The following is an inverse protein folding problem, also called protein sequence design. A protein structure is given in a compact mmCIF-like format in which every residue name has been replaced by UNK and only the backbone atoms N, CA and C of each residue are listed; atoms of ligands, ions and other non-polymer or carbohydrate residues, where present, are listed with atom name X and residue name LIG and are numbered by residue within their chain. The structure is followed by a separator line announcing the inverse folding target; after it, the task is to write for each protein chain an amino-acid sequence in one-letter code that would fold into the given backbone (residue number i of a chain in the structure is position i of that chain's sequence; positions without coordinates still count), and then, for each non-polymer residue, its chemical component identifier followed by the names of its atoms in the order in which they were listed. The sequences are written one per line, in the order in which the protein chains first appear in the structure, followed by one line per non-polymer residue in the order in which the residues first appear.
data_IF_974262096801
#
_entry.id   IF_974262096801
#
_cell.length_a   1.000
_cell.length_b   1.000
_cell.length_c   1.000
_cell.angle_alpha   90.00
_cell.angle_beta   90.00
_cell.angle_gamma   90.00
#
_symmetry.space_group_name_H-M   'P 1'
#
loop_
_entity.id
_entity.type
_entity.pdbx_description
1 polymer ?
#
# COMPACT_ATOMS: atom_id res chain seq x y z
N UNK A 1 -6.91 6.11 -4.28
CA UNK A 1 -6.31 5.65 -5.23
C UNK A 1 -4.71 5.45 -5.42
N UNK A 2 -3.86 5.80 -4.51
CA UNK A 2 -2.68 4.59 -3.78
C UNK A 2 -2.48 3.56 -3.33
N UNK A 3 -3.48 3.18 -2.89
CA UNK A 3 -4.11 1.42 -2.67
C UNK A 3 -3.87 0.83 -3.92
N UNK A 4 -3.14 -0.50 -3.92
CA UNK A 4 -3.44 -1.28 -4.68
C UNK A 4 -4.72 -1.80 -5.47
N UNK A 5 -5.86 -2.08 -4.34
CA UNK A 5 -7.46 -1.65 -4.77
C UNK A 5 -8.01 -0.68 -5.65
N UNK A 6 -7.24 0.39 -5.91
CA UNK A 6 -7.12 1.30 -7.06
C UNK A 6 -6.54 1.40 -8.15
N UNK A 7 -5.45 0.33 -8.45
CA UNK A 7 -4.06 -0.45 -9.33
C UNK A 7 -4.86 -1.69 -9.75
N UNK A 8 -5.71 -2.05 -9.18
CA UNK A 8 -6.32 -3.00 -9.63
C UNK A 8 -7.69 -3.00 -10.19
N UNK A 9 -7.95 -1.61 -9.93
CA UNK A 9 -9.58 -1.76 -10.82
C UNK A 9 -9.37 -0.52 -11.64
N UNK A 10 -7.71 0.14 -11.73
CA UNK A 10 -7.32 0.64 -13.03
C UNK A 10 -6.98 -0.57 -14.20
N UNK A 11 -6.24 -1.26 -14.06
CA UNK A 11 -5.59 -2.51 -14.28
C UNK A 11 -6.77 -3.50 -14.09
N UNK A 12 -7.58 -3.65 -14.03
CA UNK A 12 -8.32 -4.63 -13.77
C UNK A 12 -9.39 -4.57 -15.14
N UNK A 13 -9.23 -6.15 -15.92
CA UNK A 13 -9.72 -6.51 -16.55
C UNK A 13 -11.05 -5.96 -17.71
N UNK A 14 -11.90 -5.35 -16.50
CA UNK A 14 -13.11 -4.44 -16.85
C UNK A 14 -12.68 -3.06 -17.55
N UNK A 15 -12.00 -2.25 -17.38
CA UNK A 15 -11.75 -0.99 -18.26
C UNK A 15 -10.96 -1.15 -19.60
N UNK A 16 -9.94 -2.59 -19.39
CA UNK A 16 -9.53 -2.63 -20.75
C UNK A 16 -10.99 -3.17 -22.22
N UNK A 17 -11.38 -4.35 -21.42
CA UNK A 17 -12.54 -4.74 -21.94
C UNK A 17 -13.91 -3.66 -22.22
N UNK A 18 -14.08 -3.12 -21.40
CA UNK A 18 -15.46 -1.63 -21.84
C UNK A 18 -14.57 -1.03 -22.94
N UNK A 19 -13.41 -0.30 -23.41
CA UNK A 19 -12.91 0.54 -24.28
C UNK A 19 -13.14 -0.40 -25.54
N UNK A 20 -12.66 -2.03 -25.07
CA UNK A 20 -12.40 -2.52 -26.65
C UNK A 20 -13.77 -3.38 -26.87
N UNK A 21 -14.65 -2.93 -26.28
CA UNK A 21 -16.49 -3.25 -26.38
C UNK A 21 -17.12 -2.04 -27.13
N UNK A 22 -16.57 -0.68 -26.64
CA UNK A 22 -17.23 0.23 -27.13
C UNK A 22 -16.49 0.42 -28.51
N UNK A 23 -15.38 -0.02 -28.66
CA UNK A 23 -14.87 0.78 -29.53
C UNK A 23 -15.36 -0.56 -31.05
N UNK A 24 -15.34 -2.05 -30.83
CA UNK A 24 -16.49 -2.55 -31.22
C UNK A 24 -17.85 -2.33 -31.44
N UNK A 25 -18.59 -1.62 -30.68
CA UNK A 25 -20.07 -1.48 -30.81
C UNK A 25 -19.95 -0.48 -31.62
N UNK A 26 -19.13 0.60 -31.89
CA UNK A 26 -18.63 1.68 -32.93
C UNK A 26 -18.54 1.30 -33.88
N UNK A 27 -17.51 0.34 -34.32
CA UNK A 27 -17.03 -0.03 -35.63
C UNK A 27 -18.28 -0.77 -36.25
N UNK A 28 -19.14 -1.98 -35.48
CA UNK A 28 -20.38 -2.50 -35.85
C UNK A 28 -21.56 -1.48 -36.63
N UNK A 29 -21.32 -0.41 -35.75
CA UNK A 29 -23.13 0.66 -35.20
C UNK A 29 -22.54 1.67 -36.47
N UNK A 30 -21.58 2.16 -36.62
CA UNK A 30 -21.50 2.84 -37.85
C UNK A 30 -21.84 2.82 -38.65
N UNK A 31 -22.91 3.13 -39.13
CA UNK A 31 -23.65 2.67 -40.82
C UNK A 31 -25.17 2.73 -40.37
N UNK A 32 -25.66 2.24 -38.90
CA UNK A 32 -27.28 1.77 -38.71
C UNK A 32 -27.65 2.69 -37.89
N UNK A 33 -27.03 3.45 -37.05
CA UNK A 33 -27.59 4.78 -36.25
C UNK A 33 -26.75 5.93 -36.88
N UNK A 34 -27.03 7.27 -36.22
CA UNK A 34 -26.33 7.99 -35.73
C UNK A 34 -25.34 7.99 -34.51
N UNK A 35 -24.37 8.21 -35.06
CA UNK A 35 -23.22 8.74 -33.82
C UNK A 35 -23.37 9.22 -32.47
N UNK A 36 -24.71 9.76 -32.58
CA UNK A 36 -25.05 10.72 -31.47
C UNK A 36 -26.06 9.23 -30.54
N UNK A 37 -26.79 8.88 -31.11
CA UNK A 37 -27.81 7.35 -30.33
C UNK A 37 -26.90 6.28 -29.88
N UNK A 38 -25.73 5.94 -30.88
CA UNK A 38 -25.23 4.76 -30.11
C UNK A 38 -24.17 5.48 -29.40
N UNK A 39 -23.67 6.68 -28.85
CA UNK A 39 -23.42 7.46 -27.42
C UNK A 39 -24.30 7.63 -26.57
N UNK A 40 -25.05 8.31 -26.83
CA UNK A 40 -26.36 8.39 -25.51
C UNK A 40 -27.28 6.79 -24.71
N UNK A 41 -27.03 5.94 -25.86
CA UNK A 41 -26.95 4.41 -25.38
C UNK A 41 -25.85 4.20 -24.34
N UNK A 42 -24.87 4.33 -25.09
CA UNK A 42 -23.45 3.97 -23.82
C UNK A 42 -23.46 4.78 -22.80
N UNK A 43 -23.99 6.11 -22.91
CA UNK A 43 -23.71 6.82 -21.61
C UNK A 43 -25.00 6.08 -20.64
N UNK A 44 -26.00 6.17 -21.02
CA UNK A 44 -27.50 5.01 -20.66
C UNK A 44 -27.11 4.43 -20.05
N UNK A 45 -26.52 3.49 -20.15
CA UNK A 45 -26.30 2.29 -19.81
C UNK A 45 -24.95 2.28 -18.61
N UNK A 46 -23.85 3.20 -18.74
CA UNK A 46 -22.93 3.51 -17.77
C UNK A 46 -23.80 4.10 -16.55
N UNK A 47 -24.80 4.91 -16.58
CA UNK A 47 -25.55 6.06 -16.01
C UNK A 47 -26.45 4.95 -14.94
N UNK A 48 -26.98 3.53 -15.91
CA UNK A 48 -28.57 2.77 -15.23
C UNK A 48 -27.12 2.03 -14.04
N UNK A 49 -26.26 1.69 -14.53
CA UNK A 49 -24.80 0.58 -13.76
C UNK A 49 -24.44 1.43 -12.90
N UNK A 50 -24.62 2.94 -12.91
CA UNK A 50 -23.82 3.17 -11.79
C UNK A 50 -25.02 3.05 -10.56
N UNK A 51 -25.85 3.63 -10.68
CA UNK A 51 -27.54 4.26 -9.99
C UNK A 51 -27.82 3.02 -9.19
N UNK A 52 -27.80 1.41 -10.43
CA UNK A 52 -27.47 0.40 -9.52
C UNK A 52 -26.36 0.07 -8.57
N UNK A 53 -25.37 0.60 -8.66
CA UNK A 53 -24.53 0.22 -7.80
C UNK A 53 -24.42 1.15 -6.91
N UNK A 54 -24.81 2.22 -6.60
CA UNK A 54 -24.98 3.38 -5.46
C UNK A 54 -26.26 2.64 -4.78
N UNK A 55 -27.67 2.06 -5.56
CA UNK A 55 -28.98 1.52 -4.69
C UNK A 55 -28.37 0.69 -3.78
N UNK A 56 -27.59 -0.05 -4.66
CA UNK A 56 -27.36 -1.31 -3.48
C UNK A 56 -26.16 -1.24 -2.77
N UNK A 57 -25.90 -0.29 -2.31
CA UNK A 57 -24.72 -0.01 -1.34
C UNK A 57 -23.34 -0.39 -1.68
N UNK A 58 -23.00 -0.79 -2.83
CA UNK A 58 -21.80 -1.66 -3.19
C UNK A 58 -20.81 -0.23 -3.70
N UNK A 59 -20.80 0.73 -3.59
CA UNK A 59 -19.60 1.61 -3.71
C UNK A 59 -19.14 2.21 -2.48
N UNK A 60 -17.68 1.59 -2.83
CA UNK A 60 -17.01 2.27 -1.33
C UNK A 60 -16.38 3.80 -1.94
N UNK A 61 -17.14 4.91 -1.13
CA UNK A 61 -16.54 5.61 -1.27
C UNK A 61 -15.56 6.40 -1.77
N UNK A 62 -14.45 6.63 -2.23
CA UNK A 62 -13.21 7.50 -2.37
C UNK A 62 -12.82 8.23 -1.19
N UNK A 63 -12.03 8.20 -0.39
CA UNK A 63 -11.57 9.44 0.59
C UNK A 63 -10.62 10.33 0.05
N UNK A 64 -11.69 11.63 -0.23
CA UNK A 64 -11.43 12.77 -1.14
C UNK A 64 -9.66 13.22 -0.52
N UNK A 65 -8.64 13.16 -1.71
CA UNK A 65 -6.80 13.53 -1.05
C UNK A 65 -6.88 14.20 -1.90
N UNK A 66 -5.70 14.77 -2.03
CA UNK A 66 -5.28 16.11 -2.70
C UNK A 66 -4.95 16.01 -4.03
N UNK A 67 -4.13 15.14 -3.95
CA UNK A 67 -4.05 13.81 -5.47
C UNK A 67 -5.00 13.34 -6.10
N UNK A 68 -6.07 13.12 -5.69
CA UNK A 68 -7.32 12.50 -6.10
C UNK A 68 -8.21 13.08 -7.10
N UNK A 69 -8.08 14.42 -6.11
CA UNK A 69 -8.91 15.85 -6.69
C UNK A 69 -8.34 16.71 -7.81
N UNK A 70 -6.48 16.71 -7.32
CA UNK A 70 -5.71 16.81 -8.75
C UNK A 70 -5.68 16.18 -10.05
N UNK A 71 -5.97 14.74 -10.08
CA UNK A 71 -6.52 13.96 -11.21
C UNK A 71 -7.19 14.11 -11.84
N UNK A 72 -8.85 14.20 -10.89
CA UNK A 72 -9.81 14.24 -11.33
C UNK A 72 -9.71 15.99 -12.29
N UNK A 73 -9.51 17.36 -11.58
CA UNK A 73 -9.66 18.56 -11.80
C UNK A 73 -8.24 18.41 -13.30
N UNK A 74 -7.13 17.71 -13.33
CA UNK A 74 -6.75 17.26 -14.75
C UNK A 74 -7.48 17.20 -15.68
N UNK A 75 -8.11 16.18 -15.61
CA UNK A 75 -8.58 15.50 -16.37
C UNK A 75 -10.02 16.63 -17.03
N UNK A 76 -10.92 16.81 -16.09
CA UNK A 76 -11.93 17.70 -16.58
C UNK A 76 -11.84 18.83 -17.68
N UNK A 77 -10.47 19.51 -16.68
CA UNK A 77 -9.74 20.58 -17.95
C UNK A 77 -9.28 20.14 -18.79
N UNK A 78 -8.32 18.67 -19.27
CA UNK A 78 -8.54 18.59 -20.84
C UNK A 78 -9.36 18.54 -21.23
N UNK A 79 -10.27 17.36 -20.45
CA UNK A 79 -11.67 17.50 -21.57
C UNK A 79 -12.17 18.78 -22.23
N UNK A 80 -12.32 19.72 -20.76
CA UNK A 80 -13.26 21.19 -21.31
C UNK A 80 -12.38 22.03 -22.81
N UNK A 81 -10.69 21.55 -22.45
CA UNK A 81 -10.14 22.13 -23.35
C UNK A 81 -10.44 21.44 -24.66
N UNK A 82 -10.20 20.31 -24.84
CA UNK A 82 -10.47 19.54 -26.15
C UNK A 82 -11.54 19.82 -26.43
N UNK A 83 -12.64 20.46 -26.19
CA UNK A 83 -14.45 21.07 -26.60
C UNK A 83 -14.45 22.13 -27.26
N UNK A 84 -13.30 22.89 -25.94
CA UNK A 84 -13.34 24.52 -26.53
C UNK A 84 -12.27 24.23 -28.36
N UNK A 85 -11.51 23.34 -28.87
CA UNK A 85 -10.85 23.27 -30.30
C UNK A 85 -11.04 22.36 -30.92
N UNK A 86 -11.94 21.46 -30.63
CA UNK A 86 -12.53 20.11 -31.53
C UNK A 86 -13.77 20.39 -32.03
N UNK A 87 -14.25 21.12 -33.01
CA UNK A 87 -15.55 21.67 -33.69
C UNK A 87 -15.84 20.04 -34.41
N UNK A 88 -15.05 18.96 -34.40
CA UNK A 88 -15.55 17.60 -34.61
C UNK A 88 -16.55 16.54 -33.30
N UNK A 89 -17.95 16.60 -33.91
CA UNK A 89 -18.16 15.83 -32.97
C UNK A 89 -17.56 14.51 -32.52
N UNK A 90 -16.89 13.91 -34.21
CA UNK A 90 -16.59 12.56 -34.09
C UNK A 90 -15.00 11.99 -33.41
N UNK A 91 -14.24 13.73 -33.27
CA UNK A 91 -13.25 13.30 -31.74
C UNK A 91 -13.88 13.65 -30.52
N UNK A 92 -14.29 14.32 -30.31
CA UNK A 92 -15.17 14.27 -28.84
C UNK A 92 -15.61 12.74 -28.28
N UNK A 93 -16.62 11.84 -29.32
CA UNK A 93 -16.41 10.54 -29.23
C UNK A 93 -15.70 9.73 -29.01
N UNK A 94 -14.55 10.18 -29.73
CA UNK A 94 -13.18 8.88 -29.50
C UNK A 94 -12.42 9.59 -27.99
N UNK A 95 -12.29 10.80 -27.67
CA UNK A 95 -11.70 10.87 -26.46
C UNK A 95 -12.97 10.59 -25.34
N UNK A 96 -14.01 10.39 -25.66
CA UNK A 96 -14.53 9.96 -24.35
C UNK A 96 -14.74 8.44 -24.72
N UNK A 97 -14.66 7.69 -25.49
CA UNK A 97 -14.14 6.26 -25.34
C UNK A 97 -12.67 6.10 -24.80
N UNK A 98 -11.88 6.91 -24.94
CA UNK A 98 -10.69 6.61 -24.41
C UNK A 98 -10.35 7.24 -23.23
N UNK A 99 -11.16 7.94 -22.40
CA UNK A 99 -11.23 8.29 -21.01
C UNK A 99 -10.55 8.18 -20.00
N UNK A 100 -11.24 6.58 -20.23
CA UNK A 100 -10.75 5.59 -19.08
C UNK A 100 -9.49 5.02 -18.97
N UNK A 101 -8.98 4.99 -20.32
CA UNK A 101 -7.69 4.61 -20.78
C UNK A 101 -6.59 6.10 -20.05
N UNK A 102 -6.61 7.08 -20.34
CA UNK A 102 -6.53 8.46 -20.08
C UNK A 102 -6.24 8.54 -18.68
N UNK A 103 -7.48 7.95 -17.90
CA UNK A 103 -7.29 8.28 -16.36
C UNK A 103 -6.57 7.58 -15.87
N UNK A 104 -6.25 5.77 -16.68
CA UNK A 104 -5.08 5.52 -16.05
C UNK A 104 -3.78 5.62 -16.38
N UNK A 105 -3.53 5.90 -17.81
CA UNK A 105 -2.31 6.75 -17.87
C UNK A 105 -1.96 8.08 -17.05
N UNK A 106 -2.98 8.60 -16.34
CA UNK A 106 -2.35 9.78 -15.77
C UNK A 106 -1.67 9.39 -14.14
N UNK A 107 -2.64 8.43 -13.45
CA UNK A 107 -2.48 8.03 -12.30
C UNK A 107 -1.06 7.17 -12.34
N UNK A 108 -1.17 6.83 -13.26
CA UNK A 108 0.23 5.81 -13.03
C UNK A 108 1.42 7.04 -13.33
N UNK A 109 1.41 7.34 -14.27
CA UNK A 109 2.44 9.09 -14.31
C UNK A 109 2.60 9.25 -13.22
N UNK A 110 1.90 10.03 -12.73
CA UNK A 110 1.36 10.42 -10.92
C UNK A 110 1.91 9.34 -10.20
N UNK A 111 1.94 8.11 -10.02
CA UNK A 111 2.60 7.28 -9.32
C UNK A 111 3.73 7.12 -9.35
N UNK A 112 4.85 7.31 -10.70
CA UNK A 112 5.84 7.00 -10.62
C UNK A 112 6.43 7.89 -9.73
N UNK A 113 6.54 9.53 -9.78
CA UNK A 113 7.41 9.77 -8.68
C UNK A 113 6.90 9.57 -7.08
N UNK A 114 5.93 9.71 -6.71
CA UNK A 114 5.72 8.65 -5.35
C UNK A 114 6.44 7.40 -5.22
N UNK A 115 6.85 6.47 -6.40
CA UNK A 115 7.39 5.02 -6.27
C UNK A 115 9.15 5.38 -5.95
N UNK A 116 9.61 6.43 -6.40
CA UNK A 116 10.67 6.67 -6.51
C UNK A 116 10.71 7.75 -5.33
N UNK A 117 10.23 8.56 -4.73
CA UNK A 117 10.41 9.69 -3.29
C UNK A 117 10.64 7.88 -2.87
N UNK A 118 9.43 7.20 -2.46
CA UNK A 118 9.39 6.22 -1.40
C UNK A 118 10.71 5.45 -0.99
N UNK A 119 11.58 5.14 -2.35
CA UNK A 119 12.46 4.09 -2.43
C UNK A 119 13.74 5.24 -1.88
N UNK A 120 14.68 6.56 -2.23
CA UNK A 120 15.12 7.34 -1.81
C UNK A 120 14.93 7.71 -0.31
N UNK A 121 13.57 7.83 0.73
CA UNK A 121 13.48 7.97 1.70
C UNK A 121 14.10 6.76 2.50
N UNK A 122 13.60 5.19 1.93
CA UNK A 122 14.14 4.11 2.45
C UNK A 122 15.96 4.07 2.21
N UNK A 123 16.27 4.76 0.93
CA UNK A 123 17.94 4.08 1.32
C UNK A 123 18.50 5.14 2.17
N UNK A 124 17.78 6.62 2.32
CA UNK A 124 18.37 7.38 3.20
C UNK A 124 18.21 7.21 4.17
N UNK A 125 17.02 6.45 4.95
CA UNK A 125 17.18 5.67 6.40
C UNK A 125 18.17 4.49 6.66
N UNK A 126 17.85 4.08 5.33
CA UNK A 126 19.16 2.69 6.08
C UNK A 126 20.42 3.56 5.93
N UNK A 127 21.10 4.40 5.33
CA UNK A 127 22.12 4.67 5.20
C UNK A 127 22.79 5.36 6.51
N UNK A 128 21.22 6.28 6.70
CA UNK A 128 21.48 6.88 7.97
C UNK A 128 21.83 5.80 9.23
N UNK A 129 21.03 4.90 9.87
CA UNK A 129 20.34 4.08 10.78
C UNK A 129 22.65 3.42 10.69
N UNK A 130 22.68 2.86 9.71
CA UNK A 130 23.96 2.52 9.04
C UNK A 130 25.22 2.84 9.93
N UNK A 131 25.16 4.56 10.28
CA UNK A 131 26.58 5.08 10.75
C UNK A 131 26.23 4.80 12.57
N UNK A 132 25.53 4.27 13.07
CA UNK A 132 24.93 4.29 14.58
C UNK A 132 25.02 2.92 14.78
N UNK A 133 26.43 2.22 14.26
CA UNK A 133 27.22 0.59 14.45
C UNK A 133 26.79 0.36 16.29
N UNK A 134 26.64 1.29 17.04
CA UNK A 134 26.21 0.95 18.63
C UNK A 134 24.88 0.69 19.01
N UNK A 135 23.78 1.12 17.98
CA UNK A 135 22.41 1.39 18.31
C UNK A 135 22.00 -0.25 18.22
N UNK A 136 21.57 -0.44 19.51
CA UNK A 136 20.16 -2.39 19.25
C UNK A 136 18.90 -1.71 18.49
N UNK A 137 18.63 -2.45 17.31
CA UNK A 137 17.17 -2.52 17.19
C UNK A 137 16.59 -3.86 17.35
N UNK A 138 15.58 -3.39 18.31
CA UNK A 138 14.42 -4.11 18.77
C UNK A 138 13.35 -4.27 17.69
N UNK A 139 12.73 -5.39 16.85
CA UNK A 139 12.10 -5.26 16.38
C UNK A 139 10.48 -6.26 17.05
N UNK A 140 9.55 -5.59 16.17
CA UNK A 140 7.86 -5.88 17.46
C UNK A 140 6.68 -6.42 16.12
N UNK A 141 6.64 -7.41 16.07
CA UNK A 141 5.30 -7.85 15.15
C UNK A 141 4.35 -8.97 15.77
N UNK A 142 3.29 -8.79 14.70
CA UNK A 142 2.20 -9.87 15.40
C UNK A 142 0.92 -9.35 14.88
N UNK A 143 -0.06 -10.27 15.11
CA UNK A 143 -1.55 -9.65 14.38
C UNK A 143 -1.91 -8.75 15.82
N UNK A 144 -1.70 -8.94 16.69
CA UNK A 144 -1.99 -7.68 18.16
C UNK A 144 -1.12 -7.72 19.24
N UNK A 145 -0.79 -6.89 20.05
CA UNK A 145 -0.21 -6.52 20.87
C UNK A 145 0.91 -5.78 21.08
N UNK A 146 1.50 -5.70 19.58
CA UNK A 146 2.44 -4.95 18.81
C UNK A 146 2.87 -3.69 20.28
N UNK A 147 1.51 -2.99 19.97
CA UNK A 147 2.36 -1.25 20.27
C UNK A 147 2.05 -1.03 21.98
N UNK A 148 1.31 -2.08 22.49
CA UNK A 148 1.42 -2.05 23.78
C UNK A 148 2.26 -3.03 24.23
N UNK A 149 3.42 -3.96 23.69
CA UNK A 149 4.43 -4.34 24.05
C UNK A 149 5.62 -3.25 23.73
N UNK A 150 5.23 -3.05 22.16
CA UNK A 150 6.27 -1.03 22.22
C UNK A 150 6.56 -0.90 23.61
N UNK A 151 5.33 0.04 24.16
CA UNK A 151 5.30 0.76 24.93
C UNK A 151 5.69 0.33 26.12
N UNK A 152 5.13 -1.25 26.52
CA UNK A 152 5.75 -1.28 28.17
C UNK A 152 7.18 -1.96 28.05
N UNK A 153 8.07 -2.31 26.88
CA UNK A 153 9.27 -2.66 26.80
C UNK A 153 10.16 -1.27 26.67
N UNK A 154 9.39 -0.46 26.15
CA UNK A 154 10.33 1.11 26.35
C UNK A 154 10.36 1.58 27.31
N UNK A 155 9.33 1.43 28.39
CA UNK A 155 9.26 1.86 29.88
C UNK A 155 9.99 1.55 30.42
N UNK A 156 10.05 -0.04 30.40
CA UNK A 156 11.40 -0.52 31.00
C UNK A 156 12.64 -0.61 31.01
N UNK A 157 13.32 -0.28 29.02
CA UNK A 157 14.49 -0.35 29.04
C UNK A 157 14.95 0.83 29.46
N UNK A 158 13.73 2.06 29.23
CA UNK A 158 14.18 3.67 29.85
C UNK A 158 15.07 3.66 30.99
N UNK A 159 15.27 2.76 32.18
CA UNK A 159 14.95 2.78 33.14
C UNK A 159 17.09 2.74 33.37
N UNK A 160 17.34 1.97 32.10
CA UNK A 160 18.94 1.73 32.48
C UNK A 160 19.34 2.23 30.84
N UNK A 161 18.63 2.66 29.73
CA UNK A 161 19.45 2.54 28.47
C UNK A 161 18.48 4.33 27.70
N UNK A 162 18.81 4.59 27.33
CA UNK A 162 18.34 5.79 26.41
C UNK A 162 17.77 5.20 24.86
N UNK A 163 16.38 5.67 24.95
CA UNK A 163 15.69 4.65 24.36
C UNK A 163 15.26 6.08 22.68
N UNK A 164 14.84 5.35 21.70
CA UNK A 164 13.95 5.75 20.78
C UNK A 164 12.94 4.55 20.87
N UNK A 165 11.71 4.87 20.31
CA UNK A 165 10.59 4.09 20.06
C UNK A 165 9.83 4.78 19.02
N UNK A 166 9.37 3.68 18.01
CA UNK A 166 8.34 4.41 16.75
C UNK A 166 6.81 5.01 17.08
N UNK A 167 6.66 5.85 16.78
CA UNK A 167 5.59 6.29 17.55
C UNK A 167 4.29 5.93 17.08
N UNK A 168 3.01 6.24 17.87
CA UNK A 168 1.67 5.49 17.27
C UNK A 168 1.29 5.87 15.88
N UNK A 169 0.77 4.85 15.06
CA UNK A 169 0.37 4.65 13.70
C UNK A 169 1.65 4.67 12.91
N UNK A 170 2.83 4.53 13.31
CA UNK A 170 4.24 4.25 12.77
C UNK A 170 4.94 2.81 12.56
N UNK A 171 4.30 2.07 11.69
CA UNK A 171 4.74 0.96 11.54
C UNK A 171 4.97 0.06 9.70
N UNK A 172 4.24 1.39 8.96
CA UNK A 172 4.73 0.93 7.95
C UNK A 172 5.88 1.12 7.18
N UNK A 173 6.30 0.29 6.37
CA UNK A 173 8.07 0.66 5.98
C UNK A 173 8.58 2.08 5.55
N UNK A 174 7.50 3.33 4.94
CA UNK A 174 7.41 4.82 4.53
C UNK A 174 7.34 5.43 5.92
N UNK A 175 6.56 4.97 6.57
CA UNK A 175 6.90 5.72 7.98
C UNK A 175 7.84 5.27 8.88
N UNK A 176 8.18 4.41 8.99
CA UNK A 176 9.40 4.42 10.03
C UNK A 176 10.64 4.49 9.10
N UNK A 177 10.84 4.77 7.75
CA UNK A 177 11.74 5.53 7.08
C UNK A 177 12.03 6.82 7.58
N UNK A 178 10.46 7.56 7.16
CA UNK A 178 10.29 8.51 7.82
C UNK A 178 10.82 9.40 9.14
N UNK A 179 10.41 8.51 10.04
CA UNK A 179 11.03 8.37 11.67
C UNK A 179 12.24 8.44 11.63
N UNK A 180 13.03 7.69 11.11
CA UNK A 180 14.08 7.61 11.02
C UNK A 180 15.40 8.71 10.50
N UNK A 181 14.90 9.33 9.30
CA UNK A 181 15.24 10.44 9.18
C UNK A 181 14.90 11.49 9.80
N UNK A 182 14.43 12.26 10.91
CA UNK A 182 14.03 13.28 11.39
C UNK A 182 13.97 12.57 13.26
N UNK A 183 14.14 11.63 13.27
CA UNK A 183 15.08 11.21 14.95
C UNK A 183 16.65 11.33 14.61
N UNK A 184 17.21 12.25 15.89
CA UNK A 184 18.38 11.75 16.28
C UNK A 184 18.70 10.52 17.35
N UNK A 185 19.68 9.83 16.71
CA UNK A 185 19.84 8.82 17.30
C UNK A 185 21.74 8.62 17.95
N UNK A 186 22.20 10.28 18.10
CA UNK A 186 23.29 10.37 19.01
C UNK A 186 23.07 9.58 20.53
N UNK A 187 23.60 9.32 21.32
CA UNK A 187 23.53 8.45 22.20
C UNK A 187 21.98 7.89 22.75
N UNK A 188 21.76 7.35 21.84
CA UNK A 188 20.61 6.60 22.00
C UNK A 188 21.09 4.81 21.68
N UNK A 189 20.75 4.02 22.71
CA UNK A 189 21.12 2.36 22.81
C UNK A 189 20.48 1.78 22.44
N UNK A 190 18.90 2.26 22.18
CA UNK A 190 18.21 0.98 21.67
C UNK A 190 17.17 2.15 20.87
N UNK A 191 16.56 1.08 19.88
CA UNK A 191 15.82 1.84 18.71
C UNK A 191 14.84 0.39 18.94
N UNK A 192 13.19 0.68 19.37
CA UNK A 192 12.26 -0.17 19.29
C UNK A 192 11.01 0.30 18.22
N UNK A 193 11.03 -0.92 17.73
CA UNK A 193 10.57 -0.37 15.98
C UNK A 193 9.09 -1.66 16.05
N UNK A 194 8.01 -0.84 16.34
CA UNK A 194 6.70 -1.18 15.55
C UNK A 194 6.62 -1.82 13.82
N UNK A 195 6.27 -3.01 13.57
CA UNK A 195 6.36 -3.39 12.23
C UNK A 195 4.99 -3.94 11.83
N UNK A 196 4.45 -3.32 11.25
CA UNK A 196 2.95 -3.51 10.72
C UNK A 196 2.95 -4.23 9.08
N UNK A 197 2.06 -4.92 9.11
CA UNK A 197 2.19 -5.84 7.39
C UNK A 197 0.97 -6.27 7.31
N UNK A 198 0.33 -5.91 5.65
CA UNK A 198 -0.80 -6.44 5.08
C UNK A 198 -0.34 -7.22 3.91
N UNK A 199 1.01 -7.16 3.95
CA UNK A 199 1.27 -8.66 2.63
C UNK A 199 2.43 -8.91 3.00
N UNK A 200 2.73 -10.15 2.14
CA UNK A 200 3.95 -10.80 2.37
C UNK A 200 4.85 -10.02 1.96
N UNK A 201 6.15 -10.31 2.73
CA UNK A 201 7.50 -9.17 2.01
C UNK A 201 7.55 -8.11 3.04
N UNK A 202 6.25 -7.34 3.49
CA UNK A 202 6.58 -6.22 3.46
C UNK A 202 7.26 -5.89 5.42
N UNK A 203 7.23 -7.10 6.36
CA UNK A 203 8.24 -6.82 7.27
C UNK A 203 9.59 -7.33 6.91
N UNK A 204 9.69 -8.47 6.37
CA UNK A 204 11.15 -8.34 5.81
C UNK A 204 11.74 -7.06 5.32
N UNK A 205 11.20 -6.16 4.22
CA UNK A 205 11.75 -4.96 3.52
C UNK A 205 12.10 -4.20 5.34
N UNK A 206 11.13 -4.07 6.05
CA UNK A 206 11.08 -3.16 7.35
C UNK A 206 12.66 -3.62 7.83
N UNK A 207 12.76 -4.82 8.03
CA UNK A 207 14.04 -5.91 8.57
C UNK A 207 15.36 -5.22 7.75
N UNK A 208 15.02 -5.33 6.68
CA UNK A 208 16.32 -4.91 5.43
C UNK A 208 16.64 -3.38 5.43
N UNK A 209 15.19 -2.25 6.06
CA UNK A 209 16.23 -1.21 6.56
C UNK A 209 16.55 -0.57 7.68
N UNK A 210 16.31 -1.57 8.56
CA UNK A 210 16.68 -1.20 9.84
C UNK A 210 17.31 -2.40 10.90
N UNK A 211 17.44 -3.57 10.33
CA UNK A 211 18.33 -4.28 10.56
C UNK A 211 18.74 -5.21 12.50
N UNK A 212 17.28 -5.56 12.80
CA UNK A 212 17.34 -6.09 13.90
C UNK A 212 18.07 -6.65 14.36
N UNK A 213 18.46 -6.45 15.85
CA UNK A 213 19.11 -7.05 16.46
C UNK A 213 18.46 -8.50 17.46
N UNK A 214 16.94 -7.54 18.02
CA UNK A 214 16.15 -8.76 18.74
C UNK A 214 14.60 -8.51 18.01
N UNK A 215 13.94 -9.32 17.97
CA UNK A 215 12.88 -9.75 17.03
C UNK A 215 11.82 -10.89 17.98
N UNK A 216 10.65 -9.56 18.23
CA UNK A 216 9.26 -9.94 19.35
C UNK A 216 8.07 -10.26 18.45
N UNK A 217 7.56 -11.57 18.18
CA UNK A 217 6.75 -11.94 17.28
C UNK A 217 5.52 -12.01 18.63
N UNK A 218 4.30 -11.26 18.87
CA UNK A 218 3.68 -11.31 19.79
C UNK A 218 2.23 -11.98 19.43
N UNK A 219 1.72 -12.15 18.62
CA UNK A 219 0.99 -13.51 18.20
C UNK A 219 0.55 -13.46 16.71
N UNK A 220 0.12 -14.44 16.26
CA UNK A 220 -0.48 -14.63 14.69
C UNK A 220 -1.88 -15.23 15.04
N UNK A 221 -2.54 -14.51 14.15
CA UNK A 221 -4.22 -14.63 14.61
C UNK A 221 -4.85 -14.21 12.90
N UNK A 222 -5.71 -14.49 12.37
CA UNK A 222 -6.89 -14.14 11.76
C UNK A 222 -6.93 -12.67 11.51
N UNK A 223 -6.35 -11.92 11.27
CA UNK A 223 -6.17 -10.45 11.21
C UNK A 223 -5.69 -10.01 10.01
N UNK A 224 -6.81 -9.44 8.75
CA UNK A 224 -6.46 -8.84 7.29
C UNK A 224 -6.73 -10.16 6.32
N UNK A 225 -7.70 -10.78 6.48
CA UNK A 225 -7.32 -12.51 6.28
C UNK A 225 -7.44 -12.10 4.45
N UNK A 226 -8.63 -11.01 4.24
CA UNK A 226 -9.05 -10.63 2.85
C UNK A 226 -7.38 -10.45 2.00
N UNK A 227 -6.65 -9.85 2.73
CA UNK A 227 -5.40 -8.98 2.33
C UNK A 227 -4.31 -10.19 1.93
N UNK A 228 -4.38 -10.82 3.16
CA UNK A 228 -2.90 -12.02 2.91
C UNK A 228 -3.47 -13.26 1.82
N UNK A 229 -5.04 -13.51 1.70
CA UNK A 229 -5.19 -14.88 1.39
C UNK A 229 -5.58 -15.80 2.21
N UNK A 230 -4.51 -16.32 2.85
CA UNK A 230 -4.19 -17.05 3.79
C UNK A 230 -3.97 -17.20 5.51
N UNK A 231 -4.00 -17.99 6.08
CA UNK A 231 -3.31 -18.06 7.95
C UNK A 231 -2.19 -18.17 7.50
N UNK A 232 -1.54 -19.12 6.31
CA UNK A 232 0.03 -19.62 5.97
C UNK A 232 0.84 -18.49 5.48
N UNK A 233 -0.39 -17.24 4.99
CA UNK A 233 0.78 -16.28 4.35
C UNK A 233 0.73 -15.08 5.65
N UNK A 234 -0.29 -15.13 6.65
CA UNK A 234 -0.20 -14.25 7.70
C UNK A 234 1.08 -14.67 8.92
N UNK A 235 1.16 -15.90 9.35
CA UNK A 235 1.76 -16.87 9.95
C UNK A 235 3.38 -16.73 9.19
N UNK A 236 4.07 -17.09 8.07
CA UNK A 236 5.00 -17.18 7.26
C UNK A 236 5.72 -14.80 6.96
N UNK A 237 4.24 -14.29 6.64
CA UNK A 237 5.10 -12.76 6.98
C UNK A 237 5.16 -12.47 8.30
N UNK A 238 4.98 -12.96 9.70
CA UNK A 238 5.04 -12.50 10.50
C UNK A 238 6.40 -13.03 10.92
N UNK A 239 6.77 -14.10 10.35
CA UNK A 239 7.85 -15.28 10.64
C UNK A 239 8.67 -14.24 10.09
N UNK A 240 8.74 -13.72 9.02
CA UNK A 240 10.02 -12.96 8.39
C UNK A 240 10.65 -11.75 9.46
N UNK A 241 10.47 -11.05 10.34
CA UNK A 241 10.88 -11.09 11.66
C UNK A 241 11.95 -11.84 12.33
N UNK A 242 11.62 -12.98 12.57
CA UNK A 242 12.33 -14.05 13.18
C UNK A 242 13.36 -14.59 12.08
N UNK A 243 13.17 -14.60 10.76
CA UNK A 243 14.11 -15.12 9.89
C UNK A 243 14.92 -13.72 9.14
N UNK A 244 14.94 -12.96 9.60
CA UNK A 244 15.81 -11.79 9.04
C UNK A 244 16.83 -11.22 10.42
N UNK A 245 16.70 -11.97 11.47
CA UNK A 245 17.44 -11.58 12.50
C UNK A 245 19.31 -12.02 12.24
N UNK A 246 19.88 -11.70 12.38
CA UNK A 246 21.17 -12.04 12.66
C UNK A 246 21.75 -13.88 13.60
N UNK A 247 22.93 -13.89 12.82
CA UNK A 247 22.91 -15.86 13.93
C UNK A 247 23.03 -15.27 15.36
N UNK A 248 23.21 -14.05 15.86
CA UNK A 248 23.48 -14.03 17.47
C UNK A 248 22.61 -12.86 17.81
N UNK A 249 20.93 -13.12 16.92
CA UNK A 249 20.19 -12.13 17.07
C UNK A 249 19.36 -13.20 17.98
N UNK A 250 18.17 -12.22 18.77
CA UNK A 250 17.28 -13.10 19.79
C UNK A 250 15.82 -13.15 19.14
N UNK A 251 15.46 -14.29 19.04
CA UNK A 251 13.97 -14.37 18.86
C UNK A 251 13.17 -14.76 19.86
N UNK A 252 12.13 -13.73 20.46
CA UNK A 252 11.60 -14.18 20.78
C UNK A 252 9.87 -14.23 20.75
N UNK A 253 9.25 -15.15 21.08
CA UNK A 253 7.75 -15.30 20.76
C UNK A 253 6.85 -15.57 21.47
N UNK A 254 5.45 -15.32 21.78
CA UNK A 254 4.31 -16.30 22.75
C UNK A 254 4.23 -17.62 21.83
N UNK A 255 4.54 -18.47 23.20
CA UNK A 255 4.87 -20.21 22.91
C UNK A 255 3.04 -20.59 23.23
N UNK A 256 2.02 -19.87 23.85
CA UNK A 256 1.11 -20.25 24.17
C UNK A 256 -0.14 -20.22 22.92
N UNK A 257 0.95 -19.34 21.64
CA UNK A 257 -0.08 -18.77 20.45
C UNK A 257 0.54 -20.49 19.30
N UNK A 258 -0.23 -21.50 19.03
CA UNK A 258 -0.22 -22.43 18.22
C UNK A 258 0.74 -21.92 17.23
N UNK A 259 0.61 -21.33 16.17
CA UNK A 259 0.98 -20.31 14.89
C UNK A 259 3.03 -19.60 15.19
N UNK A 260 2.27 -19.09 16.51
CA UNK A 260 3.68 -18.75 17.21
C UNK A 260 4.85 -19.91 16.94
N UNK A 261 4.17 -21.06 17.79
CA UNK A 261 5.08 -21.95 18.55
C UNK A 261 5.91 -22.53 16.81
N UNK A 262 4.53 -23.00 15.95
CA UNK A 262 5.09 -23.15 14.59
C UNK A 262 6.31 -22.24 13.58
N UNK A 263 6.24 -20.94 14.07
CA UNK A 263 6.98 -20.06 13.17
C UNK A 263 8.19 -20.27 13.79
N UNK A 264 8.60 -20.64 14.79
CA UNK A 264 9.88 -21.60 15.15
C UNK A 264 10.06 -22.16 14.96
N UNK A 265 9.84 -23.66 14.55
CA UNK A 265 10.01 -24.97 13.46
C UNK A 265 11.04 -23.99 12.21
N UNK A 266 11.97 -24.77 11.92
CA UNK A 266 12.83 -24.36 10.79
C UNK A 266 14.20 -23.42 11.57
N UNK A 267 13.78 -22.20 12.46
CA UNK A 267 15.16 -21.19 12.83
C UNK A 267 16.05 -22.23 13.76
N UNK A 268 17.43 -21.98 13.11
CA UNK A 268 18.45 -22.67 13.49
C UNK A 268 18.66 -21.33 15.50
N UNK A 269 18.45 -21.91 16.30
CA UNK A 269 18.82 -21.90 17.53
C UNK A 269 20.23 -22.37 18.12
N UNK A 270 21.44 -21.42 18.44
CA UNK A 270 22.02 -21.86 19.52
C UNK A 270 22.55 -21.32 20.63
#
# INVERSE_FOLDING_TARGET
MSTQAGKDELFGYRVLWRSLLVIVLYTLLSGLLSNVMLFAAIIGIDIISKIYCIWRKSIRRPVPTPKALLIVGMLVAMEGLMLLFLPFINILLLVLVFRWFLTAVAVVILSIPSFFAKKMYIMAATKKLARYKKLRVIGITGSYGKSSTKEFLSQILEKTYSIKKTPKNTNTEIGIAKHILRTNFKNVDVYVVEMGAYRMKEIKKICDMVHPHIGILTAIAPQHLSLFGSMENIASTKKELLTSLPKNGWAITNVDNPYCREALKGLSCH
#
